data_IF_059819299737
#
_entry.id   IF_059819299737
#
_cell.length_a   1.000
_cell.length_b   1.000
_cell.length_c   1.000
_cell.angle_alpha   90.00
_cell.angle_beta   90.00
_cell.angle_gamma   90.00
#
_symmetry.space_group_name_H-M   'P 1'
#
loop_
_entity.id
_entity.type
_entity.pdbx_description
1 polymer ?
#
# COMPACT_ATOMS: atom_id res chain seq x y z
N UNK A 1 19.98 -25.55 -36.15
CA UNK A 1 19.47 -25.49 -34.42
C UNK A 1 19.01 -24.44 -33.78
N UNK A 2 18.08 -23.88 -33.48
CA UNK A 2 18.05 -22.74 -32.34
C UNK A 2 18.44 -22.91 -31.31
N UNK A 3 19.23 -21.77 -30.91
CA UNK A 3 19.86 -21.97 -29.47
C UNK A 3 18.85 -21.64 -28.52
N UNK A 4 18.40 -22.50 -27.23
CA UNK A 4 17.58 -21.82 -26.14
C UNK A 4 17.91 -20.75 -26.32
N UNK A 5 16.72 -19.72 -26.10
CA UNK A 5 16.88 -18.24 -25.42
C UNK A 5 16.58 -18.55 -23.81
N UNK A 6 17.76 -18.11 -23.49
CA UNK A 6 17.96 -18.01 -22.15
C UNK A 6 17.53 -16.63 -21.05
N UNK A 7 16.73 -16.37 -21.02
CA UNK A 7 15.92 -15.05 -20.16
C UNK A 7 17.17 -15.27 -18.47
N UNK A 8 18.00 -14.27 -18.73
CA UNK A 8 18.83 -14.15 -17.19
C UNK A 8 17.68 -13.78 -16.55
N UNK A 9 17.62 -13.75 -15.70
CA UNK A 9 17.16 -12.83 -14.45
C UNK A 9 18.12 -12.53 -13.33
N UNK A 10 17.68 -11.00 -12.86
CA UNK A 10 18.43 -10.56 -11.93
C UNK A 10 17.64 -10.62 -10.73
N UNK A 11 18.54 -11.05 -9.88
CA UNK A 11 17.16 -11.22 -8.16
C UNK A 11 17.82 -9.46 -7.73
N UNK A 12 17.08 -8.77 -6.93
CA UNK A 12 17.92 -7.92 -5.91
C UNK A 12 16.39 -7.60 -4.54
N UNK A 13 17.45 -8.06 -3.59
CA UNK A 13 16.88 -8.28 -2.13
C UNK A 13 16.93 -6.72 -2.11
N UNK A 14 15.46 -6.47 -0.86
CA UNK A 14 15.43 -5.02 -0.10
C UNK A 14 14.53 -5.13 0.17
N UNK A 15 14.54 -4.45 1.21
CA UNK A 15 13.87 -4.14 3.09
C UNK A 15 12.06 -3.39 2.13
N UNK A 16 11.13 -3.89 3.04
CA UNK A 16 10.01 -3.28 2.69
C UNK A 16 9.66 -1.94 3.58
N UNK A 17 9.19 -0.64 3.18
CA UNK A 17 9.66 0.40 3.60
C UNK A 17 7.94 0.75 4.60
N UNK A 18 7.64 1.27 5.30
CA UNK A 18 6.01 1.58 5.89
C UNK A 18 5.14 0.69 6.78
N UNK A 19 6.41 -0.37 7.44
CA UNK A 19 5.98 -1.59 7.40
C UNK A 19 4.80 -1.28 9.17
N UNK A 20 5.26 -0.09 10.05
CA UNK A 20 4.80 0.47 11.05
C UNK A 20 3.03 1.47 10.71
N UNK A 21 3.05 1.49 9.70
CA UNK A 21 1.87 2.49 9.74
C UNK A 21 0.47 1.49 9.09
N UNK A 22 -0.33 1.98 9.66
CA UNK A 22 -1.78 1.01 9.03
C UNK A 22 -1.73 1.45 7.56
N UNK A 23 -2.58 0.50 6.91
CA UNK A 23 -3.59 1.00 5.60
C UNK A 23 -5.02 1.97 5.67
N UNK A 24 -4.98 1.83 4.37
CA UNK A 24 -6.54 2.99 4.35
C UNK A 24 -7.49 2.50 4.76
N UNK A 25 -7.73 0.91 5.16
CA UNK A 25 -9.07 0.16 5.44
C UNK A 25 -8.96 -0.05 7.16
N UNK A 26 -8.12 0.63 7.61
CA UNK A 26 -7.90 0.58 8.84
C UNK A 26 -7.06 -0.67 9.35
N UNK A 27 -6.72 -1.84 8.58
CA UNK A 27 -5.83 -2.90 8.74
C UNK A 27 -4.25 -2.36 9.62
N UNK A 28 -4.14 -3.33 10.42
CA UNK A 28 -2.40 -3.11 10.81
C UNK A 28 -1.57 -3.71 9.76
N UNK A 29 -0.44 -3.48 9.44
CA UNK A 29 0.43 -3.84 8.47
C UNK A 29 1.39 -4.86 9.63
N UNK A 30 1.51 -3.92 10.45
CA UNK A 30 2.16 -5.13 12.01
C UNK A 30 1.65 -6.47 11.95
N UNK A 31 -0.13 -6.41 12.22
CA UNK A 31 -0.50 -7.79 12.76
C UNK A 31 -0.85 -8.43 11.65
N UNK A 32 -0.78 -8.13 10.07
CA UNK A 32 -0.77 -8.86 8.98
C UNK A 32 1.05 -9.64 8.98
N UNK A 33 1.75 -8.85 9.15
CA UNK A 33 3.52 -9.31 9.10
C UNK A 33 3.48 -10.32 10.01
N UNK A 34 2.76 -10.00 11.60
CA UNK A 34 3.02 -10.88 12.99
C UNK A 34 1.79 -12.27 12.16
N UNK A 35 0.97 -12.29 11.84
CA UNK A 35 0.25 -13.39 11.38
C UNK A 35 1.20 -14.43 10.00
N UNK A 36 1.87 -13.21 9.12
CA UNK A 36 2.77 -14.12 8.33
C UNK A 36 3.65 -14.87 9.14
N UNK A 37 4.35 -14.12 10.52
CA UNK A 37 5.75 -15.08 10.61
C UNK A 37 4.86 -16.17 11.60
N UNK A 38 4.05 -16.29 12.17
CA UNK A 38 3.30 -17.31 12.70
C UNK A 38 2.36 -18.04 12.11
N UNK A 39 2.19 -17.81 10.55
CA UNK A 39 1.76 -19.12 9.60
C UNK A 39 0.08 -19.00 9.85
N UNK A 40 -0.66 -18.03 10.39
CA UNK A 40 -2.07 -17.87 10.45
C UNK A 40 -2.60 -17.34 9.55
N UNK A 41 -3.72 -18.10 9.23
CA UNK A 41 -4.59 -17.91 8.15
C UNK A 41 -4.91 -16.20 8.17
N UNK A 42 -5.35 -15.97 6.99
CA UNK A 42 -4.81 -16.56 5.78
C UNK A 42 -3.62 -16.90 5.46
N UNK A 43 -2.77 -16.35 5.69
CA UNK A 43 -1.03 -16.49 5.88
C UNK A 43 -0.45 -17.98 5.93
N UNK A 44 -0.86 -19.12 6.76
CA UNK A 44 -0.87 -20.46 7.04
C UNK A 44 -0.31 -21.29 5.79
N UNK A 45 -0.98 -21.17 4.54
CA UNK A 45 -0.34 -21.71 3.21
C UNK A 45 0.62 -21.00 2.14
N UNK A 46 0.54 -21.09 1.05
CA UNK A 46 0.97 -20.14 0.05
C UNK A 46 0.96 -18.57 0.15
N UNK A 47 2.28 -18.18 0.30
CA UNK A 47 2.10 -16.58 -0.19
C UNK A 47 2.15 -16.12 -1.53
N UNK A 48 1.26 -15.23 -1.95
CA UNK A 48 0.88 -14.84 -3.24
C UNK A 48 1.29 -13.20 -3.25
N UNK A 49 2.96 -12.97 -3.82
CA UNK A 49 3.66 -11.67 -3.66
C UNK A 49 3.17 -10.43 -5.08
N UNK A 50 2.64 -9.56 -4.51
CA UNK A 50 2.47 -8.47 -5.69
C UNK A 50 2.61 -7.27 -5.58
N UNK A 51 3.23 -6.16 -6.65
CA UNK A 51 3.13 -4.94 -6.64
C UNK A 51 2.25 -4.22 -7.70
N UNK A 52 1.18 -3.15 -6.26
CA UNK A 52 0.89 -2.73 -7.01
C UNK A 52 0.96 -1.42 -6.83
N UNK A 53 1.06 -0.41 -8.04
CA UNK A 53 1.41 0.81 -8.37
C UNK A 53 0.24 1.30 -7.85
N UNK A 54 0.91 3.00 -6.98
CA UNK A 54 -0.11 4.35 -6.80
C UNK A 54 0.17 5.24 -6.29
N UNK A 55 0.19 6.23 -6.61
CA UNK A 55 0.86 7.83 -6.46
C UNK A 55 0.87 8.24 -5.18
N UNK A 56 1.69 8.82 -4.77
CA UNK A 56 2.58 9.25 -3.53
C UNK A 56 3.35 10.57 -3.71
N UNK A 57 2.66 11.68 -3.53
CA UNK A 57 2.81 13.00 -3.68
C UNK A 57 2.98 13.59 -5.71
N UNK A 58 2.34 12.79 -6.39
CA UNK A 58 2.28 12.77 -8.01
C UNK A 58 3.47 12.23 -8.44
N UNK A 59 4.06 11.32 -7.18
CA UNK A 59 4.97 9.89 -8.56
C UNK A 59 4.80 8.78 -7.95
N UNK A 60 5.39 7.79 -9.09
CA UNK A 60 4.99 6.24 -8.97
C UNK A 60 5.61 6.12 -7.47
N UNK A 61 4.58 4.90 -6.53
CA UNK A 61 5.44 4.14 -5.81
C UNK A 61 4.05 2.77 -6.29
N UNK A 62 5.01 2.14 -4.58
CA UNK A 62 4.96 0.57 -4.88
C UNK A 62 4.48 -0.29 -4.07
N UNK A 63 3.04 0.01 -3.68
CA UNK A 63 2.83 -1.35 -2.42
C UNK A 63 3.08 -2.70 -2.62
N UNK A 64 3.57 -3.24 -1.66
CA UNK A 64 4.05 -4.96 -1.88
C UNK A 64 2.70 -5.42 -0.97
N UNK A 65 2.61 -6.37 -1.40
CA UNK A 65 1.15 -7.00 -1.15
C UNK A 65 1.61 -8.41 -0.85
N UNK A 66 0.43 -9.09 -0.24
CA UNK A 66 1.00 -10.65 0.55
C UNK A 66 -0.38 -11.27 0.42
N UNK A 67 -1.17 -11.83 -0.27
CA UNK A 67 -2.77 -12.67 -0.46
C UNK A 67 -3.78 -11.39 -0.53
N UNK A 68 -3.24 -10.08 -1.50
CA UNK A 68 -3.96 -8.86 -1.64
C UNK A 68 -3.81 -8.09 -0.42
N UNK A 69 -3.26 -8.34 0.62
CA UNK A 69 -3.52 -7.42 2.25
C UNK A 69 -1.92 -6.82 2.15
N UNK A 70 -1.90 -5.09 1.78
CA UNK A 70 -0.30 -4.22 1.78
C UNK A 70 0.52 -4.67 3.06
N UNK A 71 1.49 -4.70 3.00
CA UNK A 71 2.49 -4.87 4.42
C UNK A 71 2.98 -4.11 4.15
N UNK A 72 3.54 -2.94 3.04
CA UNK A 72 4.19 -1.66 3.31
C UNK A 72 4.52 -1.28 2.04
N UNK A 73 5.59 -1.20 1.36
CA UNK A 73 6.11 -0.50 0.32
C UNK A 73 7.38 -0.36 -0.05
N UNK A 74 7.70 -0.53 -1.24
CA UNK A 74 9.26 -0.27 -1.97
C UNK A 74 9.89 0.92 -1.51
N UNK A 75 10.77 0.96 -1.27
CA UNK A 75 11.63 2.23 -0.78
C UNK A 75 11.89 2.86 -1.90
N UNK A 76 11.64 4.38 -1.28
CA UNK A 76 12.01 5.52 -2.68
C UNK A 76 12.81 5.02 -3.69
N UNK A 77 13.68 5.02 -3.30
CA UNK A 77 15.41 4.64 -3.70
C UNK A 77 14.82 3.45 -4.69
N UNK A 78 13.82 2.56 -5.09
CA UNK A 78 14.09 1.38 -5.62
C UNK A 78 12.72 1.88 -6.55
N UNK A 79 11.87 2.89 -6.60
CA UNK A 79 10.65 2.99 -7.42
C UNK A 79 10.76 3.30 -8.53
N UNK A 80 11.99 4.53 -8.94
CA UNK A 80 12.21 4.59 -10.28
C UNK A 80 13.27 3.29 -11.11
N UNK A 81 14.00 2.60 -10.53
CA UNK A 81 14.28 1.42 -11.16
C UNK A 81 12.68 0.44 -11.38
N UNK A 82 12.27 0.74 -10.25
CA UNK A 82 10.72 -0.67 -11.11
C UNK A 82 9.56 0.20 -11.68
N UNK A 83 10.16 1.51 -11.74
CA UNK A 83 9.11 2.15 -12.79
C UNK A 83 9.91 1.72 -14.32
N UNK A 84 11.19 2.27 -14.44
CA UNK A 84 11.82 1.78 -15.48
C UNK A 84 12.13 0.79 -16.32
N UNK A 85 11.97 -0.84 -15.14
CA UNK A 85 11.99 -1.92 -15.81
C UNK A 85 10.80 -2.69 -15.69
N UNK A 86 9.40 -1.92 -15.33
CA UNK A 86 8.25 -2.30 -15.27
C UNK A 86 8.11 -3.71 -15.93
N UNK A 87 8.13 -3.66 -17.95
CA UNK A 87 7.87 -4.82 -18.53
C UNK A 87 8.81 -6.11 -18.24
N UNK A 88 10.16 -5.80 -17.93
CA UNK A 88 10.57 -6.84 -17.40
C UNK A 88 10.89 -7.41 -16.00
N UNK A 89 9.66 -6.88 -15.46
CA UNK A 89 9.18 -7.45 -13.88
C UNK A 89 8.80 -8.98 -14.07
N UNK A 90 9.60 -9.13 -13.43
CA UNK A 90 8.77 -10.96 -13.54
C UNK A 90 7.86 -11.13 -12.12
N UNK A 91 8.40 -10.85 -10.86
CA UNK A 91 7.98 -10.72 -9.61
C UNK A 91 8.54 -10.32 -8.63
N UNK A 92 7.65 -10.44 -7.16
CA UNK A 92 8.14 -10.94 -6.11
C UNK A 92 8.44 -12.23 -5.77
N UNK A 93 9.38 -12.36 -5.00
CA UNK A 93 10.19 -14.05 -4.55
C UNK A 93 10.60 -14.06 -2.97
N UNK A 94 10.80 -14.76 -2.21
CA UNK A 94 11.56 -15.06 -1.33
C UNK A 94 11.32 -13.59 0.14
N UNK A 95 10.07 -14.24 0.52
CA UNK A 95 9.69 -13.14 1.16
C UNK A 95 9.54 -13.60 2.73
N UNK A 96 11.08 -12.97 3.34
CA UNK A 96 10.98 -12.97 4.45
C UNK A 96 10.30 -12.10 5.18
N UNK A 97 9.70 -12.59 7.03
CA UNK A 97 9.97 -11.69 7.85
C UNK A 97 10.37 -12.22 9.33
N UNK A 98 11.14 -10.96 9.50
CA UNK A 98 11.28 -11.26 11.02
C UNK A 98 11.26 -9.92 11.73
N UNK A 99 11.60 -9.83 12.97
CA UNK A 99 11.24 -9.03 14.08
C UNK A 99 12.01 -8.81 15.53
N UNK A 100 11.85 -8.04 15.86
CA UNK A 100 12.63 -7.31 17.29
C UNK A 100 12.07 -7.05 18.35
N UNK A 101 12.50 -6.69 19.61
CA UNK A 101 12.03 -6.41 20.40
C UNK A 101 12.87 -4.54 20.58
N UNK A 102 11.65 -3.32 20.91
CA UNK A 102 11.71 -1.92 20.83
C UNK A 102 12.07 -2.51 22.50
N UNK A 103 13.51 -1.71 22.30
CA UNK A 103 14.08 -1.77 24.02
C UNK A 103 13.38 -0.60 24.70
N UNK A 104 12.64 0.46 24.01
CA UNK A 104 12.00 1.63 25.07
C UNK A 104 10.79 1.62 24.94
N UNK A 105 9.78 0.69 24.35
CA UNK A 105 8.42 0.84 24.35
C UNK A 105 8.00 -0.84 24.41
N UNK A 106 9.37 -1.83 24.28
CA UNK A 106 9.02 -3.22 24.89
C UNK A 106 8.14 -3.85 23.60
N UNK A 107 7.80 -3.38 22.65
CA UNK A 107 6.98 -3.83 21.76
C UNK A 107 7.67 -4.47 20.70
N UNK A 108 7.12 -5.72 20.41
CA UNK A 108 7.23 -6.25 19.44
C UNK A 108 7.29 -5.71 18.04
N UNK A 109 8.35 -5.37 16.95
CA UNK A 109 8.27 -4.87 15.65
C UNK A 109 8.72 -5.81 14.75
N UNK A 110 7.71 -6.06 13.16
CA UNK A 110 8.15 -6.71 12.41
C UNK A 110 8.65 -6.17 11.28
N UNK A 111 9.41 -6.93 10.66
CA UNK A 111 9.40 -6.14 9.45
C UNK A 111 10.17 -7.51 8.27
N UNK A 112 9.81 -6.96 7.21
CA UNK A 112 9.96 -7.74 6.00
C UNK A 112 11.27 -7.57 5.18
N UNK A 113 11.98 -8.27 4.60
CA UNK A 113 12.63 -8.57 3.16
C UNK A 113 11.83 -9.33 2.31
N UNK A 114 12.25 -8.60 0.62
CA UNK A 114 11.96 -9.61 -0.22
C UNK A 114 12.86 -9.39 -1.80
N UNK A 115 12.73 -10.31 -2.37
CA UNK A 115 13.64 -9.91 -3.75
C UNK A 115 12.75 -9.81 -4.76
N UNK A 116 12.80 -8.99 -5.48
CA UNK A 116 12.69 -8.27 -6.93
C UNK A 116 13.21 -9.14 -7.84
N UNK A 117 12.81 -10.24 -9.14
CA UNK A 117 12.91 -10.74 -10.02
C UNK A 117 12.53 -9.82 -10.93
N UNK A 118 13.29 -9.55 -12.11
CA UNK A 118 13.54 -8.48 -13.17
C UNK A 118 14.50 -9.92 -14.24
N UNK A 119 13.45 -9.50 -15.41
CA UNK A 119 14.60 -10.57 -16.50
C UNK A 119 15.64 -9.41 -17.10
N UNK A 120 16.57 -10.10 -17.78
CA UNK A 120 17.26 -8.98 -18.60
C UNK A 120 17.31 -9.92 -20.03
N UNK A 121 16.90 -9.20 -21.03
CA UNK A 121 17.11 -9.69 -22.49
C UNK A 121 18.92 -9.02 -22.85
N UNK A 122 19.36 -9.92 -22.70
CA UNK A 122 20.55 -9.92 -23.77
C UNK A 122 20.20 -9.51 -24.95
N UNK A 123 20.72 -8.28 -25.17
CA UNK A 123 20.87 -7.33 -26.50
C UNK A 123 22.29 -8.16 -26.51
N UNK A 124 21.87 -8.99 -27.55
CA UNK A 124 23.28 -10.10 -28.03
C UNK A 124 24.44 -9.22 -28.53
N UNK A 125 25.42 -8.97 -27.90
CA UNK A 125 26.67 -8.35 -28.75
C UNK A 125 27.86 -9.13 -27.69
N UNK A 126 28.91 -9.42 -28.28
CA UNK A 126 29.89 -10.56 -28.10
C UNK A 126 30.33 -10.22 -26.77
N UNK A 127 30.78 -11.52 -26.11
CA UNK A 127 31.37 -11.19 -24.86
C UNK A 127 33.25 -10.94 -25.49
N UNK A 128 33.15 -9.79 -24.89
CA UNK A 128 34.29 -9.02 -25.17
C UNK A 128 34.50 -8.89 -23.07
N UNK A 129 35.27 -9.57 -22.26
CA UNK A 129 36.05 -9.12 -21.31
C UNK A 129 35.65 -7.89 -20.36
N UNK A 130 35.16 -8.62 -19.23
CA UNK A 130 35.13 -7.38 -18.15
C UNK A 130 35.88 -8.48 -17.18
N UNK A 131 36.51 -7.34 -16.48
CA UNK A 131 37.49 -7.82 -15.09
C UNK A 131 36.66 -7.62 -13.68
N UNK A 132 36.92 -9.08 -13.17
CA UNK A 132 36.33 -9.47 -11.93
C UNK A 132 36.53 -7.84 -10.59
N UNK A 133 35.41 -7.28 -10.15
CA UNK A 133 35.38 -6.74 -9.17
C UNK A 133 33.43 -5.56 -9.02
N UNK A 134 32.98 -6.84 -9.37
CA UNK A 134 31.50 -6.08 -8.83
C UNK A 134 30.98 -7.51 -8.13
N UNK A 135 31.27 -7.96 -6.75
CA UNK A 135 29.88 -9.22 -6.46
C UNK A 135 28.34 -8.55 -6.46
N UNK A 136 27.92 -8.92 -7.70
CA UNK A 136 26.31 -8.84 -7.71
C UNK A 136 25.68 -10.23 -8.67
N UNK A 137 25.84 -11.42 -7.87
CA UNK A 137 25.54 -12.81 -8.18
C UNK A 137 24.44 -12.73 -9.25
N UNK A 138 25.08 -12.41 -10.69
CA UNK A 138 24.40 -12.91 -11.99
C UNK A 138 24.17 -14.27 -12.39
N UNK A 139 23.49 -15.15 -11.77
CA UNK A 139 22.93 -16.33 -11.89
C UNK A 139 22.62 -16.88 -13.35
N UNK A 140 23.09 -17.41 -14.12
CA UNK A 140 22.64 -18.06 -15.54
C UNK A 140 21.80 -19.40 -15.73
N UNK A 141 20.78 -19.53 -14.64
CA UNK A 141 20.18 -20.49 -14.66
C UNK A 141 19.34 -21.25 -16.36
N UNK A 142 19.36 -21.92 -17.28
CA UNK A 142 18.85 -22.62 -17.96
C UNK A 142 17.25 -22.65 -17.57
N UNK A 143 16.45 -21.91 -18.44
CA UNK A 143 15.15 -21.62 -17.91
C UNK A 143 14.66 -22.86 -17.66
N UNK A 144 14.15 -24.06 -16.52
CA UNK A 144 13.66 -25.16 -16.40
C UNK A 144 11.96 -24.55 -16.75
N UNK A 145 11.28 -25.54 -17.34
CA UNK A 145 10.27 -25.87 -17.42
C UNK A 145 9.49 -24.83 -16.33
N UNK A 146 8.80 -23.69 -16.35
CA UNK A 146 8.33 -22.78 -14.49
C UNK A 146 7.46 -24.38 -14.34
N UNK A 147 8.10 -25.16 -13.22
CA UNK A 147 6.96 -25.78 -12.19
C UNK A 147 6.86 -25.28 -11.15
N UNK A 148 6.04 -23.86 -11.26
CA UNK A 148 5.76 -23.83 -9.40
C UNK A 148 5.69 -24.62 -8.66
N UNK A 149 6.85 -24.63 -7.74
CA UNK A 149 6.57 -25.07 -6.66
C UNK A 149 5.52 -24.66 -5.46
N UNK A 150 4.56 -23.42 -5.75
CA UNK A 150 3.41 -23.27 -5.18
C UNK A 150 2.62 -23.15 -6.62
N UNK A 151 1.57 -23.71 -6.36
CA UNK A 151 0.25 -23.91 -7.58
C UNK A 151 -0.80 -22.79 -7.32
N UNK A 152 0.34 -21.03 -7.46
CA UNK A 152 -0.84 -20.24 -7.43
C UNK A 152 -0.63 -19.51 -9.06
N UNK A 153 -1.83 -19.48 -9.55
CA UNK A 153 -1.58 -18.47 -10.96
C UNK A 153 -0.62 -17.39 -11.04
N UNK A 154 -0.03 -17.20 -11.96
CA UNK A 154 0.63 -15.91 -12.59
C UNK A 154 0.11 -14.59 -11.51
N UNK A 155 1.05 -13.91 -10.82
CA UNK A 155 0.84 -12.94 -10.60
C UNK A 155 1.15 -11.66 -11.52
N UNK A 156 0.29 -11.17 -12.38
CA UNK A 156 -0.22 -10.56 -13.55
C UNK A 156 -0.41 -9.45 -12.72
N UNK A 157 0.60 -8.04 -12.96
CA UNK A 157 0.06 -6.67 -13.13
C UNK A 157 -1.13 -6.49 -12.79
N UNK A 158 -1.57 -5.98 -11.43
CA UNK A 158 -2.94 -5.88 -10.94
C UNK A 158 -3.02 -4.07 -11.44
N UNK A 159 -3.86 -3.76 -12.24
CA UNK A 159 -4.33 -2.30 -12.57
C UNK A 159 -5.22 -2.03 -11.39
N UNK A 160 -5.34 -0.94 -11.09
CA UNK A 160 -5.97 -0.12 -9.75
C UNK A 160 -7.61 -0.79 -10.32
N UNK A 161 -8.00 -1.07 -9.23
CA UNK A 161 -9.38 -1.40 -9.24
C UNK A 161 -10.87 -0.63 -9.69
N UNK A 162 -11.61 -1.09 -10.70
CA UNK A 162 -12.69 0.18 -10.91
C UNK A 162 -13.17 0.73 -10.01
N UNK A 163 -13.41 0.07 -8.60
CA UNK A 163 -14.00 0.71 -7.24
C UNK A 163 -12.71 1.78 -6.43
N UNK A 164 -11.87 1.54 -7.00
CA UNK A 164 -10.85 2.44 -6.56
C UNK A 164 -10.97 3.87 -7.36
N UNK A 165 -11.24 3.57 -8.45
CA UNK A 165 -11.12 5.08 -9.54
C UNK A 165 -12.92 5.61 -9.32
N UNK A 166 -13.40 4.61 -9.04
CA UNK A 166 -15.03 5.34 -8.60
C UNK A 166 -15.02 5.69 -7.30
N UNK A 167 -14.74 5.31 -6.32
CA UNK A 167 -14.25 6.25 -4.97
C UNK A 167 -13.61 7.22 -5.02
N UNK A 168 -12.74 7.91 -5.72
CA UNK A 168 -11.72 9.09 -5.89
C UNK A 168 -12.79 9.80 -6.34
N UNK A 169 -13.80 9.57 -8.07
CA UNK A 169 -14.95 10.23 -8.28
C UNK A 169 -15.54 10.68 -7.49
N UNK A 170 -16.31 9.77 -6.48
CA UNK A 170 -17.48 10.29 -5.93
C UNK A 170 -16.95 11.06 -3.99
N UNK A 171 -15.53 11.04 -3.76
CA UNK A 171 -14.73 12.03 -3.20
C UNK A 171 -14.75 13.41 -3.79
N UNK A 172 -14.52 13.03 -5.14
CA UNK A 172 -14.33 14.40 -5.66
C UNK A 172 -15.35 15.07 -5.92
N UNK A 173 -16.69 14.67 -6.31
CA UNK A 173 -18.06 14.87 -6.81
C UNK A 173 -18.36 15.67 -5.01
N UNK A 174 -18.45 14.58 -3.94
CA UNK A 174 -18.42 14.72 -2.45
C UNK A 174 -18.23 16.32 -1.96
N UNK A 175 -16.53 16.52 -2.51
CA UNK A 175 -15.74 17.80 -1.58
C UNK A 175 -17.10 19.29 -2.46
N UNK A 176 -16.76 18.50 -3.67
CA UNK A 176 -17.33 19.80 -4.51
C UNK A 176 -18.81 19.97 -4.07
N UNK A 177 -19.60 19.64 -3.51
CA UNK A 177 -20.43 19.51 -3.29
C UNK A 177 -20.70 19.92 -2.10
N UNK A 178 -20.09 19.65 -0.60
CA UNK A 178 -19.87 20.11 0.57
C UNK A 178 -19.32 21.84 0.41
N UNK A 179 -18.81 22.06 -0.11
CA UNK A 179 -18.02 23.58 -0.69
C UNK A 179 -19.56 24.21 -1.92
N UNK A 180 -20.23 24.23 -2.44
CA UNK A 180 -20.98 24.45 -3.05
C UNK A 180 -22.25 24.98 -2.14
N UNK A 181 -22.58 23.68 -1.16
CA UNK A 181 -23.86 24.24 -0.20
C UNK A 181 -23.25 24.96 1.08
N UNK A 182 -22.36 24.71 1.72
CA UNK A 182 -21.82 25.49 2.56
C UNK A 182 -21.12 27.28 1.69
N UNK A 183 -20.83 27.25 0.54
CA UNK A 183 -20.58 28.66 -0.06
C UNK A 183 -21.63 29.19 -0.25
N UNK A 184 -23.16 28.85 -0.54
CA UNK A 184 -24.26 29.56 -0.65
C UNK A 184 -24.91 29.98 0.42
N UNK A 185 -24.99 29.06 1.62
CA UNK A 185 -25.31 29.43 2.79
C UNK A 185 -25.04 30.66 3.01
N UNK A 186 -23.38 30.62 3.48
CA UNK A 186 -22.50 32.19 4.10
C UNK A 186 -23.12 32.94 3.06
N UNK A 187 -23.03 32.77 1.60
CA UNK A 187 -23.53 33.99 1.21
C UNK A 187 -25.56 34.96 1.64
N UNK A 188 -26.07 33.90 1.73
CA UNK A 188 -27.49 34.15 2.26
C UNK A 188 -27.60 34.72 3.38
N UNK A 189 -26.70 34.15 4.57
CA UNK A 189 -26.85 34.46 5.69
C UNK A 189 -26.17 35.96 5.79
N UNK A 190 -25.08 36.84 5.21
CA UNK A 190 -24.76 37.84 5.12
C UNK A 190 -25.89 39.23 4.14
N UNK A 191 -26.61 38.79 3.77
CA UNK A 191 -27.80 39.61 3.17
C UNK A 191 -28.80 39.66 3.91
N UNK A 192 -28.89 38.94 4.95
CA UNK A 192 -30.49 39.27 5.64
C UNK A 192 -29.82 39.64 7.53
N UNK A 193 -28.66 39.94 7.67
CA UNK A 193 -28.02 40.98 8.94
C UNK A 193 -28.45 42.00 9.01
N UNK A 194 -29.61 42.44 8.80
CA UNK A 194 -29.85 44.01 9.99
C UNK A 194 -30.27 43.33 10.92
N UNK A 195 -29.76 44.63 12.23
CA UNK A 195 -30.17 44.84 13.17
C UNK A 195 -30.75 43.98 14.09
N UNK A 196 -32.07 44.11 13.78
CA UNK A 196 -32.89 43.65 14.68
C UNK A 196 -32.71 41.73 15.06
N UNK A 197 -32.45 40.99 14.15
CA UNK A 197 -32.58 39.21 14.33
C UNK A 197 -31.29 38.43 14.79
N UNK A 198 -30.45 38.93 15.70
CA UNK A 198 -28.81 38.29 15.90
C UNK A 198 -29.07 37.52 17.10
N UNK A 199 -30.60 37.56 17.65
CA UNK A 199 -30.73 36.84 19.14
C UNK A 199 -31.36 35.65 18.67
N UNK A 200 -32.13 35.42 17.89
CA UNK A 200 -32.83 34.29 16.55
C UNK A 200 -32.04 33.32 16.12
N UNK A 201 -30.92 34.37 15.30
CA UNK A 201 -29.41 33.94 14.90
C UNK A 201 -28.96 32.62 15.80
N UNK A 202 -27.93 33.30 16.76
CA UNK A 202 -27.81 32.85 17.87
C UNK A 202 -27.96 31.34 18.40
N UNK A 203 -29.79 31.48 18.77
CA UNK A 203 -30.39 30.21 18.74
C UNK A 203 -30.49 29.18 18.16
N UNK A 204 -30.48 29.95 16.73
CA UNK A 204 -30.81 28.42 15.30
C UNK A 204 -29.51 27.60 14.93
N UNK A 205 -28.39 29.04 15.55
CA UNK A 205 -26.89 28.06 15.59
C UNK A 205 -26.79 27.01 16.54
N UNK A 206 -26.78 27.48 17.33
CA UNK A 206 -26.60 26.93 18.64
C UNK A 206 -27.33 25.52 18.53
N UNK A 207 -28.81 25.43 17.72
CA UNK A 207 -29.58 24.57 17.76
C UNK A 207 -29.01 23.34 16.78
N UNK A 208 -28.38 24.06 15.81
CA UNK A 208 -27.56 23.09 14.53
C UNK A 208 -26.23 22.60 14.71
N UNK A 209 -25.83 23.30 15.91
CA UNK A 209 -24.49 22.66 16.06
C UNK A 209 -25.42 21.54 17.46
N UNK A 210 -25.85 21.20 18.14
CA UNK A 210 -26.41 20.15 18.76
C UNK A 210 -27.27 19.46 17.97
N UNK A 211 -27.84 19.69 17.00
CA UNK A 211 -28.29 18.63 15.96
C UNK A 211 -27.05 18.22 15.59
N UNK A 212 -26.07 18.32 15.31
CA UNK A 212 -24.48 17.94 14.28
C UNK A 212 -24.27 17.23 15.83
N UNK A 213 -23.86 17.79 17.17
CA UNK A 213 -23.70 16.64 17.93
C UNK A 213 -24.15 15.82 18.48
N UNK A 214 -25.25 15.43 18.15
CA UNK A 214 -26.30 14.13 17.77
C UNK A 214 -26.32 13.35 16.87
N UNK A 215 -26.15 13.66 15.83
CA UNK A 215 -25.60 12.92 14.48
C UNK A 215 -24.40 12.14 14.87
N UNK A 216 -23.44 12.97 14.94
CA UNK A 216 -21.68 12.38 15.39
C UNK A 216 -22.27 11.21 16.56
N UNK A 217 -23.20 12.01 17.65
CA UNK A 217 -23.24 10.88 18.56
C UNK A 217 -24.06 9.59 18.33
N UNK A 218 -24.80 9.46 17.40
CA UNK A 218 -25.56 8.38 16.81
C UNK A 218 -24.85 7.86 15.77
N UNK A 219 -24.54 8.22 14.92
CA UNK A 219 -23.20 7.51 14.00
C UNK A 219 -21.88 7.30 14.34
N UNK A 220 -21.61 7.29 15.76
CA UNK A 220 -20.54 6.16 16.31
C UNK A 220 -18.93 6.23 16.06
N UNK A 221 -18.38 6.90 16.61
CA UNK A 221 -17.25 7.14 16.66
C UNK A 221 -16.81 6.91 18.32
N UNK A 222 -17.46 5.66 19.02
CA UNK A 222 -17.45 5.89 20.33
C UNK A 222 -17.01 4.04 20.28
N UNK A 223 -15.62 3.81 19.59
CA UNK A 223 -15.23 2.12 19.97
C UNK A 223 -13.82 2.27 20.42
N UNK A 224 -13.35 3.42 21.58
CA UNK A 224 -11.96 3.12 22.07
C UNK A 224 -12.53 4.31 23.41
N UNK A 225 -12.44 3.03 24.57
CA UNK A 225 -11.74 3.40 25.61
C UNK A 225 -12.42 2.14 26.66
N UNK A 226 -12.27 1.46 27.16
CA UNK A 226 -12.43 0.28 28.02
C UNK A 226 -12.02 -0.93 28.03
N UNK A 227 -11.06 -1.23 28.38
CA UNK A 227 -10.71 -2.97 29.14
C UNK A 227 -9.35 -2.76 29.64
N UNK A 228 -9.22 -2.23 31.18
CA UNK A 228 -8.81 -2.38 31.85
C UNK A 228 -8.96 -4.10 32.22
N UNK A 229 -8.35 -4.79 32.36
CA UNK A 229 -8.86 -6.33 33.39
C UNK A 229 -7.86 -7.23 32.88
N UNK A 230 -6.76 -7.22 34.09
CA UNK A 230 -6.27 -8.17 35.07
C UNK A 230 -6.61 -9.73 34.54
N UNK A 231 -5.28 -10.54 34.80
CA UNK A 231 -5.35 -12.02 34.30
C UNK A 231 -4.34 -12.33 32.99
#
# INVERSE_FOLDING_TARGET
MARPYVRMVRNRAFKVKGVTFDNDDGTSRQEILKDIKRRRPPFDEDLCLCLEEYDYEGRPAYYVKVNGSIIGVIPSYLSPFVTENRDNIIGLQDLEVSSFRDRDTGKTIYYAEATLAVSMDECGCESDVFDDDYEDGIYGYPVPEYHPRFSGKKSVWQEPSKSAKERRSNEAIRTRWVFAVFGIGLMALSILASAAHISVFVSVFTFLCSLVSLVYARYGFFKYWGREDED
#
